data_IF_201631619779
#
_entry.id   IF_201631619779
#
_cell.length_a   1.000
_cell.length_b   1.000
_cell.length_c   1.000
_cell.angle_alpha   90.00
_cell.angle_beta   90.00
_cell.angle_gamma   90.00
#
_symmetry.space_group_name_H-M   'P 1'
#
loop_
_entity.id
_entity.type
_entity.pdbx_description
1 polymer ?
#
# COMPACT_ATOMS: atom_id res chain seq x y z
N UNK A 1 9.79 -2.13 -3.80
CA UNK A 1 8.65 -1.14 -4.12
C UNK A 1 7.85 -1.15 -2.99
N UNK A 2 7.31 -2.65 -2.67
CA UNK A 2 6.40 -2.54 -1.43
C UNK A 2 6.62 -2.04 -0.02
N UNK A 3 7.80 -2.71 0.24
CA UNK A 3 8.85 -2.53 1.81
C UNK A 3 9.00 -0.97 1.38
N UNK A 4 9.84 -0.58 0.57
CA UNK A 4 10.16 0.79 0.45
C UNK A 4 8.39 1.79 0.51
N UNK A 5 7.40 1.81 -0.14
CA UNK A 5 6.11 2.30 0.03
C UNK A 5 5.90 2.30 1.57
N UNK A 6 5.99 1.03 2.52
CA UNK A 6 5.51 0.96 3.86
C UNK A 6 6.65 1.95 4.59
N UNK A 7 7.79 1.82 4.25
CA UNK A 7 8.77 2.59 5.25
C UNK A 7 8.32 4.05 5.00
N UNK A 8 8.21 3.99 3.68
CA UNK A 8 7.34 5.83 3.45
C UNK A 8 6.39 6.21 4.42
N UNK A 9 5.30 5.07 4.94
CA UNK A 9 4.70 5.57 5.20
C UNK A 9 4.63 5.52 7.27
N UNK A 10 5.65 4.87 7.78
CA UNK A 10 6.37 4.63 8.82
C UNK A 10 7.33 6.07 9.23
N UNK A 11 8.00 6.65 8.50
CA UNK A 11 8.55 7.70 8.39
C UNK A 11 7.86 8.85 8.59
N UNK A 12 6.72 8.83 7.71
CA UNK A 12 5.90 9.65 7.78
C UNK A 12 5.31 9.84 9.58
N UNK A 13 4.82 8.47 10.04
CA UNK A 13 4.20 9.24 10.92
C UNK A 13 5.39 9.11 12.26
N UNK A 14 6.28 8.95 12.07
CA UNK A 14 7.49 9.27 13.11
C UNK A 14 7.67 10.61 12.89
N UNK A 15 7.46 11.32 11.63
CA UNK A 15 8.65 12.82 11.81
C UNK A 15 6.92 13.21 12.42
N UNK A 16 5.30 12.94 12.01
CA UNK A 16 4.76 13.59 12.91
C UNK A 16 4.96 13.04 14.22
N UNK A 17 5.25 12.20 15.14
CA UNK A 17 5.58 11.91 16.26
C UNK A 17 6.81 13.33 16.83
N UNK A 18 7.70 13.28 16.10
CA UNK A 18 8.62 13.96 17.03
C UNK A 18 8.14 15.43 16.66
N UNK A 19 7.29 16.14 15.82
CA UNK A 19 7.10 17.01 15.89
C UNK A 19 5.74 17.68 16.32
N UNK A 20 4.75 16.54 17.00
CA UNK A 20 4.27 17.06 17.98
C UNK A 20 4.36 16.94 19.59
N UNK A 21 5.77 16.42 19.72
CA UNK A 21 6.20 15.80 20.97
C UNK A 21 7.49 17.18 21.48
N UNK A 22 7.23 18.36 20.70
CA UNK A 22 7.70 19.58 21.28
C UNK A 22 9.59 19.27 21.46
N UNK A 23 9.70 18.35 20.73
CA UNK A 23 10.95 17.82 20.78
C UNK A 23 12.10 18.51 19.66
N UNK A 24 11.65 18.68 18.21
CA UNK A 24 12.62 19.07 17.24
C UNK A 24 11.70 19.89 16.45
N UNK A 25 11.54 21.00 16.34
CA UNK A 25 10.91 21.67 14.49
C UNK A 25 11.48 21.24 13.84
N UNK A 26 12.72 21.41 13.26
CA UNK A 26 13.44 21.30 12.27
C UNK A 26 13.66 19.51 11.63
N UNK A 27 12.59 18.37 11.75
CA UNK A 27 13.29 16.79 11.42
C UNK A 27 12.39 17.28 9.75
N UNK A 28 13.04 16.53 8.94
CA UNK A 28 13.58 16.25 7.46
C UNK A 28 13.11 14.78 7.37
N UNK A 29 11.46 15.00 6.54
CA UNK A 29 11.05 13.95 6.38
C UNK A 29 12.01 12.79 5.40
N UNK A 30 12.50 13.48 3.93
CA UNK A 30 13.32 12.56 3.52
C UNK A 30 14.76 12.07 4.44
N UNK A 31 15.16 12.82 4.98
CA UNK A 31 16.29 12.56 5.86
C UNK A 31 15.78 10.98 6.60
N UNK A 32 14.62 10.95 7.53
CA UNK A 32 13.91 10.03 8.34
C UNK A 32 13.63 8.78 7.44
N UNK A 33 12.87 9.04 6.33
CA UNK A 33 12.99 7.92 5.34
C UNK A 33 14.19 7.29 5.04
N UNK A 34 15.31 8.13 4.41
CA UNK A 34 16.66 7.33 4.03
C UNK A 34 17.13 6.90 5.05
N UNK A 35 17.58 7.16 6.16
CA UNK A 35 17.71 6.55 7.24
C UNK A 35 16.87 5.35 7.31
N UNK A 36 15.54 5.27 7.99
CA UNK A 36 15.23 3.65 7.42
C UNK A 36 15.82 3.07 6.39
N UNK A 37 15.63 3.33 5.27
CA UNK A 37 16.30 2.69 3.83
C UNK A 37 17.75 2.08 4.24
N UNK A 38 18.24 2.94 4.79
CA UNK A 38 19.98 2.38 4.72
C UNK A 38 20.28 1.50 6.06
N UNK A 39 19.64 2.18 7.31
CA UNK A 39 19.66 0.95 8.38
C UNK A 39 18.91 -0.49 8.05
N UNK A 40 17.82 -0.45 7.03
CA UNK A 40 17.15 -1.33 6.81
C UNK A 40 17.13 -2.09 5.65
N UNK A 41 18.60 -2.18 4.96
CA UNK A 41 19.43 -2.40 4.04
C UNK A 41 18.95 -3.67 3.68
N UNK A 42 20.00 -4.37 4.55
CA UNK A 42 19.98 -5.82 4.78
C UNK A 42 19.28 -6.69 5.29
N UNK A 43 18.83 -6.20 6.30
CA UNK A 43 17.13 -6.69 7.20
C UNK A 43 16.47 -7.17 5.91
N UNK A 44 16.08 -6.17 4.99
CA UNK A 44 14.84 -6.23 4.37
C UNK A 44 15.13 -6.39 2.79
N UNK A 45 16.27 -6.99 1.98
CA UNK A 45 16.88 -7.01 1.37
C UNK A 45 16.75 -6.34 0.10
N UNK A 46 16.92 -4.57 0.48
CA UNK A 46 16.81 -3.92 -0.10
C UNK A 46 18.39 -3.14 -1.42
N UNK A 47 18.54 -4.20 -1.64
CA UNK A 47 19.80 -3.98 -2.17
C UNK A 47 20.06 -3.29 -3.05
N UNK A 48 19.38 -2.45 -4.15
CA UNK A 48 19.02 -1.46 -5.05
C UNK A 48 19.17 -0.04 -3.80
N UNK A 49 19.29 0.21 -3.11
CA UNK A 49 19.25 1.10 -1.65
C UNK A 49 21.19 1.62 -1.67
N UNK A 50 21.30 2.35 -1.56
CA UNK A 50 22.71 3.21 -1.56
C UNK A 50 23.18 1.84 0.13
N UNK A 51 24.10 1.92 0.45
CA UNK A 51 25.26 1.10 1.89
C UNK A 51 25.01 2.23 2.80
N UNK A 52 25.00 3.82 2.27
CA UNK A 52 25.36 4.51 3.63
C UNK A 52 24.82 5.86 3.25
N UNK A 53 24.21 6.31 4.52
CA UNK A 53 24.13 7.49 4.50
C UNK A 53 24.74 8.80 5.64
N UNK A 54 25.03 9.71 5.14
CA UNK A 54 26.14 10.70 5.82
C UNK A 54 25.59 11.05 7.15
N UNK A 55 23.66 11.38 6.55
CA UNK A 55 23.35 12.30 7.77
C UNK A 55 22.30 11.79 8.33
N UNK A 56 22.42 10.23 9.03
CA UNK A 56 21.74 9.86 9.61
C UNK A 56 21.64 10.31 11.16
N UNK A 57 22.27 11.30 11.66
CA UNK A 57 22.48 11.58 13.50
C UNK A 57 20.92 12.66 13.02
N UNK A 58 20.74 13.25 11.54
CA UNK A 58 19.77 14.33 11.94
C UNK A 58 18.29 13.33 11.46
N UNK A 59 18.20 12.24 11.69
CA UNK A 59 17.15 11.37 11.30
C UNK A 59 16.14 11.63 12.99
N UNK A 60 17.02 11.06 14.21
CA UNK A 60 16.37 10.75 14.97
C UNK A 60 15.89 9.86 15.63
N UNK A 61 16.25 8.87 14.30
CA UNK A 61 15.98 7.33 14.64
C UNK A 61 17.08 7.12 16.05
N UNK A 62 15.65 5.71 16.61
CA UNK A 62 16.89 4.98 17.96
C UNK A 62 16.76 3.25 17.04
N UNK A 63 17.89 2.60 17.76
CA UNK A 63 17.81 1.62 17.52
C UNK A 63 16.25 0.69 17.27
N UNK A 64 15.66 1.15 18.79
CA UNK A 64 14.16 0.51 19.08
C UNK A 64 12.78 0.89 17.30
N UNK A 65 13.06 1.94 16.87
CA UNK A 65 12.62 2.19 15.92
C UNK A 65 12.83 1.42 14.30
N UNK A 66 13.79 1.29 14.22
CA UNK A 66 14.51 0.47 13.35
C UNK A 66 14.10 -0.90 13.39
N UNK A 67 13.95 -1.74 14.65
CA UNK A 67 13.52 -2.62 14.88
C UNK A 67 11.60 -2.77 14.93
N UNK A 68 11.26 -1.79 15.08
CA UNK A 68 9.72 -1.96 15.09
C UNK A 68 9.70 -1.63 13.42
N UNK A 69 10.01 -0.33 13.15
CA UNK A 69 9.98 -0.56 11.65
C UNK A 69 10.03 -2.30 10.99
N UNK A 70 11.01 -2.42 11.15
CA UNK A 70 11.56 -4.04 10.39
C UNK A 70 10.41 -4.86 10.46
N UNK A 71 9.79 -4.91 11.85
CA UNK A 71 8.68 -5.72 11.88
C UNK A 71 7.49 -5.43 11.62
N UNK A 72 7.10 -4.28 11.28
CA UNK A 72 5.91 -3.38 10.66
C UNK A 72 6.40 -3.78 9.27
N UNK A 73 7.10 -3.56 8.71
CA UNK A 73 7.43 -3.89 7.26
C UNK A 73 6.89 -5.50 7.05
N UNK A 74 7.56 -6.39 7.91
CA UNK A 74 6.76 -7.96 7.44
C UNK A 74 6.14 -8.39 7.72
N UNK A 75 5.35 -7.32 8.73
CA UNK A 75 3.88 -7.92 9.03
C UNK A 75 3.35 -7.60 7.54
N UNK A 76 2.90 -6.00 7.53
CA UNK A 76 2.23 -5.50 6.18
C UNK A 76 3.02 -6.50 4.97
N UNK A 77 4.02 -6.67 4.87
CA UNK A 77 4.19 -7.79 3.51
C UNK A 77 3.47 -8.97 3.70
N UNK A 78 4.00 -9.53 4.87
CA UNK A 78 2.71 -10.85 5.01
C UNK A 78 1.01 -11.12 4.41
N UNK A 79 0.88 -9.84 4.77
CA UNK A 79 -1.30 -9.96 4.45
C UNK A 79 -1.43 -8.96 3.47
N UNK A 80 -0.66 -8.15 2.62
CA UNK A 80 -0.58 -6.85 2.01
C UNK A 80 0.34 -7.01 0.32
N UNK A 81 1.15 -7.78 0.57
CA UNK A 81 1.51 -7.56 -0.62
C UNK A 81 1.36 -7.89 -1.40
N UNK A 82 0.67 -9.44 -1.33
CA UNK A 82 -0.30 -9.82 -2.49
C UNK A 82 -0.97 -8.74 -3.45
N UNK A 83 -2.19 -8.13 -2.27
CA UNK A 83 -3.46 -6.99 -2.77
C UNK A 83 -2.57 -6.14 -3.66
N UNK A 84 -1.68 -5.33 -3.26
CA UNK A 84 -0.06 -4.09 -4.11
C UNK A 84 -0.46 -4.49 -5.04
N UNK A 85 0.34 -6.11 -5.15
CA UNK A 85 0.71 -6.42 -6.71
C UNK A 85 0.20 -6.58 -7.65
N UNK A 86 -1.31 -6.45 -7.11
CA UNK A 86 -2.84 -6.77 -7.91
C UNK A 86 -3.05 -5.73 -8.36
N UNK A 87 -3.06 -4.67 -7.05
CA UNK A 87 -4.15 -3.50 -7.85
C UNK A 87 -3.16 -2.19 -7.54
N UNK A 88 -1.84 -1.99 -6.71
CA UNK A 88 -1.33 -0.44 -6.56
C UNK A 88 0.07 -0.68 -7.63
N UNK A 89 0.38 -1.59 -7.89
CA UNK A 89 1.78 -1.78 -8.86
C UNK A 89 1.67 -2.15 -9.99
N UNK A 90 1.37 -0.77 -11.26
CA UNK A 90 1.45 -0.65 -12.54
C UNK A 90 2.22 -1.79 -13.40
N UNK A 91 3.25 -1.78 -12.99
CA UNK A 91 4.66 -2.67 -13.58
C UNK A 91 3.91 -4.22 -13.67
N UNK A 92 3.25 -4.64 -12.81
CA UNK A 92 2.78 -6.00 -13.19
C UNK A 92 1.55 -5.80 -14.03
N UNK A 93 0.79 -4.82 -14.02
CA UNK A 93 -0.66 -5.12 -15.29
C UNK A 93 0.35 -4.55 -16.41
N UNK A 94 1.07 -4.07 -16.57
CA UNK A 94 1.77 -3.85 -17.79
C UNK A 94 2.39 -5.18 -18.18
N UNK A 95 2.93 -5.84 -17.59
CA UNK A 95 3.71 -7.57 -17.72
C UNK A 95 2.31 -8.45 -18.14
N UNK A 96 1.65 -8.42 -17.02
CA UNK A 96 -0.04 -9.10 -17.67
C UNK A 96 -0.66 -9.07 -18.61
N UNK A 97 -0.89 -7.74 -18.98
CA UNK A 97 -1.14 -7.16 -20.56
C UNK A 97 -0.17 -8.14 -21.86
N UNK A 98 0.82 -7.80 -21.44
CA UNK A 98 1.95 -8.43 -22.21
C UNK A 98 1.68 -9.75 -22.43
N UNK A 99 1.44 -10.99 -21.01
CA UNK A 99 1.63 -12.45 -21.20
C UNK A 99 0.57 -13.10 -21.40
N UNK A 100 -0.46 -12.25 -21.07
CA UNK A 100 -1.71 -12.44 -21.14
C UNK A 100 -2.95 -11.86 -21.56
N UNK A 101 -3.04 -11.39 -22.63
CA UNK A 101 -3.65 -10.07 -23.04
C UNK A 101 -5.19 -10.83 -22.93
N UNK A 102 -5.96 -11.72 -23.22
CA UNK A 102 -7.11 -12.38 -23.46
C UNK A 102 -7.88 -12.20 -21.68
N UNK A 103 -7.02 -12.72 -20.66
CA UNK A 103 -7.25 -12.97 -19.29
C UNK A 103 -7.24 -11.26 -18.80
N UNK A 104 -6.58 -10.35 -19.24
CA UNK A 104 -6.21 -9.03 -18.86
C UNK A 104 -7.95 -8.33 -19.68
N UNK A 105 -8.08 -8.24 -20.24
CA UNK A 105 -8.91 -7.71 -21.43
C UNK A 105 -10.27 -9.15 -21.16
N UNK A 106 -10.35 -9.72 -20.03
CA UNK A 106 -11.55 -10.60 -19.50
C UNK A 106 -11.69 -9.80 -18.31
N UNK A 107 -10.57 -9.75 -17.23
CA UNK A 107 -10.43 -9.04 -16.53
C UNK A 107 -11.18 -7.67 -16.22
N UNK A 108 -10.63 -6.43 -17.54
CA UNK A 108 -10.95 -5.44 -16.97
C UNK A 108 -12.60 -5.21 -17.38
N UNK A 109 -13.20 -6.35 -18.77
CA UNK A 109 -14.74 -6.43 -18.97
C UNK A 109 -15.01 -6.52 -17.54
N UNK A 110 -14.85 -7.44 -16.09
CA UNK A 110 -15.35 -8.06 -14.97
C UNK A 110 -15.36 -6.99 -14.29
N UNK A 111 -13.88 -5.89 -14.54
CA UNK A 111 -14.06 -4.67 -13.46
C UNK A 111 -14.80 -4.14 -13.67
N UNK A 112 -14.72 -3.58 -14.86
CA UNK A 112 -16.27 -2.15 -15.66
C UNK A 112 -17.63 -2.69 -14.83
N UNK A 113 -17.86 -4.07 -15.00
CA UNK A 113 -18.85 -4.59 -14.70
C UNK A 113 -19.29 -5.04 -13.24
N UNK A 114 -18.66 -4.93 -12.80
CA UNK A 114 -19.07 -4.93 -11.46
C UNK A 114 -18.63 -3.44 -10.70
N UNK A 115 -17.85 -2.82 -11.24
CA UNK A 115 -17.68 -1.42 -10.52
C UNK A 115 -19.60 -0.82 -10.87
N UNK A 116 -19.92 -0.91 -12.57
CA UNK A 116 -21.22 -0.61 -12.55
C UNK A 116 -22.64 -1.24 -11.46
N UNK A 117 -22.46 -2.39 -11.37
CA UNK A 117 -23.71 -3.17 -10.90
C UNK A 117 -23.33 -3.59 -9.66
N UNK A 118 -21.93 -3.57 -8.98
CA UNK A 118 -22.28 -3.86 -7.19
C UNK A 118 -21.82 -2.30 -6.70
N UNK A 119 -21.48 -1.59 -7.25
CA UNK A 119 -20.63 -0.38 -6.51
C UNK A 119 -21.15 0.37 -5.51
N UNK A 120 -22.63 0.62 -6.01
CA UNK A 120 -23.51 1.41 -5.58
C UNK A 120 -24.10 0.29 -4.23
N UNK A 121 -24.48 -0.44 -4.44
CA UNK A 121 -24.67 -1.36 -3.45
C UNK A 121 -23.85 -1.86 -2.34
N UNK A 122 -22.97 -1.77 -2.25
CA UNK A 122 -21.32 -2.25 -1.78
C UNK A 122 -20.86 -0.85 -0.77
N UNK A 123 -21.31 0.30 -1.36
CA UNK A 123 -21.04 1.90 -0.68
C UNK A 123 -22.34 1.53 0.08
N UNK A 124 -23.53 2.05 -0.53
CA UNK A 124 -24.32 2.01 0.68
C UNK A 124 -24.52 1.14 2.14
N UNK A 125 -24.09 -0.15 2.10
CA UNK A 125 -23.73 -1.23 2.54
C UNK A 125 -22.87 -0.78 4.15
N UNK A 126 -21.56 -0.43 3.35
CA UNK A 126 -20.39 0.39 4.27
C UNK A 126 -20.85 1.55 4.91
N UNK A 127 -21.69 2.92 4.17
CA UNK A 127 -22.01 3.85 4.98
C UNK A 127 -23.22 3.38 6.23
N UNK A 128 -23.85 2.02 5.66
CA UNK A 128 -24.88 2.32 7.23
C UNK A 128 -24.25 1.16 8.24
N UNK A 129 -23.17 0.16 7.59
CA UNK A 129 -22.21 -0.24 8.70
C UNK A 129 -21.25 0.92 9.32
N UNK A 130 -21.46 1.97 8.81
CA UNK A 130 -20.62 3.40 9.22
C UNK A 130 -21.12 4.05 10.41
N UNK A 131 -22.76 3.74 10.15
CA UNK A 131 -24.25 4.65 11.06
C UNK A 131 -23.81 5.66 10.26
N UNK A 132 -23.95 6.09 9.21
CA UNK A 132 -24.00 7.48 8.60
C UNK A 132 -25.19 7.35 7.20
N UNK A 133 -26.55 7.86 7.99
CA UNK A 133 -27.74 7.44 7.23
C UNK A 133 -28.14 8.75 7.33
N UNK A 134 -27.80 9.37 6.15
CA UNK A 134 -29.11 11.10 6.37
C UNK A 134 -28.27 11.91 6.86
N UNK A 135 -26.96 12.19 7.07
CA UNK A 135 -26.21 12.95 8.17
C UNK A 135 -25.53 14.07 6.61
N UNK A 136 -25.65 15.23 6.56
CA UNK A 136 -24.67 16.21 5.69
C UNK A 136 -23.24 16.03 5.73
N UNK A 137 -22.78 14.82 6.33
CA UNK A 137 -21.73 14.43 6.11
C UNK A 137 -21.20 13.51 5.31
N UNK A 138 -22.19 12.91 4.84
CA UNK A 138 -23.05 11.61 3.94
C UNK A 138 -21.62 12.41 2.46
N UNK A 139 -21.91 13.24 2.06
CA UNK A 139 -20.58 13.30 0.83
C UNK A 139 -19.37 13.45 1.07
N UNK A 140 -18.69 13.71 2.04
CA UNK A 140 -17.13 13.88 1.92
C UNK A 140 -17.04 11.97 2.33
N UNK A 141 -17.90 11.08 3.40
CA UNK A 141 -18.12 9.93 3.70
C UNK A 141 -18.30 8.73 2.56
N UNK A 142 -19.03 9.60 1.36
CA UNK A 142 -19.27 8.60 0.14
C UNK A 142 -18.15 8.72 -0.59
N UNK A 143 -17.23 10.43 -0.68
CA UNK A 143 -16.07 9.85 -1.13
C UNK A 143 -15.22 8.64 -0.61
N UNK A 144 -14.56 9.11 0.70
CA UNK A 144 -14.03 8.03 1.04
C UNK A 144 -14.36 6.39 0.93
N UNK A 145 -15.64 6.09 1.32
CA UNK A 145 -15.72 4.67 0.95
C UNK A 145 -16.71 4.45 -0.35
N UNK A 146 -16.26 5.52 -1.22
CA UNK A 146 -16.41 4.88 -2.59
C UNK A 146 -14.96 4.61 -2.98
N UNK A 147 -13.85 5.59 -2.76
CA UNK A 147 -12.67 4.82 -3.03
C UNK A 147 -12.01 3.75 -2.84
N UNK A 148 -12.60 3.37 -1.21
CA UNK A 148 -12.36 1.67 -0.39
C UNK A 148 -13.68 1.07 -1.53
N UNK A 149 -14.31 1.17 -1.73
CA UNK A 149 -14.98 -0.24 -2.02
C UNK A 149 -14.45 0.04 -3.60
N UNK A 150 -14.44 0.74 -4.51
CA UNK A 150 -13.99 0.71 -5.84
C UNK A 150 -12.38 -0.13 -5.64
N UNK A 151 -11.59 -0.14 -4.51
CA UNK A 151 -10.31 -0.89 -4.48
C UNK A 151 -10.46 -1.99 -3.80
N UNK A 152 -11.74 -2.13 -3.27
CA UNK A 152 -11.88 -3.37 -2.74
C UNK A 152 -12.73 -4.98 -3.96
N UNK A 153 -13.27 -4.23 -4.98
CA UNK A 153 -13.77 -4.97 -6.13
C UNK A 153 -12.41 -5.04 -7.40
N UNK A 154 -11.95 -4.10 -6.96
CA UNK A 154 -10.77 -4.08 -8.10
C UNK A 154 -9.37 -5.43 -7.90
N UNK A 155 -9.66 -5.13 -5.95
CA UNK A 155 -8.12 -6.54 -5.37
C UNK A 155 -9.10 -7.53 -5.63
N UNK A 156 -10.35 -8.00 -5.30
CA UNK A 156 -11.43 -9.14 -5.63
C UNK A 156 -10.78 -9.65 -7.38
N UNK A 157 -11.32 -8.44 -8.26
CA UNK A 157 -10.85 -9.25 -9.64
C UNK A 157 -9.46 -8.95 -10.15
N UNK A 158 -8.70 -8.17 -9.90
CA UNK A 158 -7.30 -8.52 -10.16
C UNK A 158 -6.40 -9.17 -9.50
N UNK A 159 -6.76 -9.47 -8.09
CA UNK A 159 -6.16 -10.43 -7.31
C UNK A 159 -6.39 -11.98 -7.91
N UNK A 160 -8.10 -12.46 -8.46
CA UNK A 160 -7.83 -13.85 -9.22
C UNK A 160 -6.99 -13.66 -11.00
N UNK A 161 -7.05 -12.85 -11.18
CA UNK A 161 -6.19 -13.02 -12.07
C UNK A 161 -4.53 -13.07 -12.09
N UNK A 162 -4.10 -12.36 -11.15
CA UNK A 162 -2.68 -12.86 -10.44
C UNK A 162 -2.61 -13.76 -10.08
N UNK A 163 -3.62 -14.77 -9.41
CA UNK A 163 -3.32 -15.77 -9.02
C UNK A 163 -3.53 -17.18 -10.04
N UNK A 164 -4.17 -17.08 -11.17
CA UNK A 164 -4.54 -17.45 -12.74
C UNK A 164 -2.79 -17.17 -12.97
N UNK A 165 -2.29 -16.29 -13.07
CA UNK A 165 -1.01 -16.37 -13.64
C UNK A 165 0.38 -16.73 -12.99
N UNK A 166 0.20 -16.57 -11.30
CA UNK A 166 0.97 -17.27 -11.10
C UNK A 166 1.00 -18.95 -11.17
N UNK A 167 -0.32 -19.11 -11.18
CA UNK A 167 -0.49 -20.84 -11.10
C UNK A 167 0.06 -21.57 -12.26
N UNK A 168 -0.97 -20.64 -13.23
CA UNK A 168 -0.18 -21.14 -14.65
C UNK A 168 0.96 -21.05 -14.73
N UNK A 169 2.57 -20.42 -14.03
CA UNK A 169 3.96 -20.33 -14.05
C UNK A 169 4.75 -21.28 -13.04
N UNK A 170 3.86 -21.58 -12.25
CA UNK A 170 4.22 -22.48 -11.25
C UNK A 170 5.03 -21.17 -10.02
N UNK A 171 4.17 -20.05 -10.11
CA UNK A 171 4.69 -19.00 -8.84
C UNK A 171 3.88 -18.89 -7.71
N UNK A 172 4.84 -18.71 -6.26
CA UNK A 172 3.85 -18.63 -5.26
C UNK A 172 4.43 -17.35 -5.04
N UNK A 173 3.46 -16.44 -4.06
CA UNK A 173 3.69 -15.65 -2.92
C UNK A 173 4.33 -15.89 -1.68
#
# INVERSE_FOLDING_TARGET
>A
MFRLDALGGIAREKVQSLRTGDTINDVDEIEVYLAYQAKLRERLGLQHIAPDMNYFYDSYLTEEDIDRAETSVRSKEATGFADYLATDWKPWDDVVLRIEPEHHATMEKQLAHALEEEFQGRLKQKLVEAGLIGADVVADAEREFGHQVSKDIAREIKGALRDTVFNKRGLSL
#
